data_IF_193336148473
#
_entry.id   IF_193336148473
#
_cell.length_a   1.000
_cell.length_b   1.000
_cell.length_c   1.000
_cell.angle_alpha   90.00
_cell.angle_beta   90.00
_cell.angle_gamma   90.00
#
_symmetry.space_group_name_H-M   'P 1'
#
loop_
_entity.id
_entity.type
_entity.pdbx_description
1 polymer ?
#
# COMPACT_ATOMS: atom_id res chain seq x y z
N UNK A 1 6.83 -0.60 -3.11
CA UNK A 1 6.53 -1.79 -3.83
C UNK A 1 8.05 -2.94 -3.34
N UNK A 2 7.65 -4.19 -3.18
CA UNK A 2 8.55 -5.15 -3.43
C UNK A 2 8.25 -6.40 -4.14
N UNK A 3 8.90 -7.65 -4.16
CA UNK A 3 9.00 -8.37 -5.24
C UNK A 3 9.25 -9.82 -4.44
N UNK A 4 9.10 -10.98 -4.67
CA UNK A 4 9.23 -12.34 -4.44
C UNK A 4 8.94 -13.57 -5.50
N UNK A 5 8.77 -14.40 -5.11
CA UNK A 5 9.45 -15.97 -6.19
C UNK A 5 8.47 -16.89 -5.82
N UNK A 6 7.34 -17.18 -6.73
CA UNK A 6 6.75 -18.55 -6.71
C UNK A 6 7.65 -19.87 -6.67
N UNK A 7 7.20 -21.22 -6.68
CA UNK A 7 7.86 -22.59 -6.60
C UNK A 7 8.43 -22.54 -7.83
N UNK A 8 8.01 -22.00 -8.67
CA UNK A 8 8.10 -21.98 -10.36
C UNK A 8 8.66 -21.19 -10.97
N UNK A 9 9.35 -20.42 -9.70
CA UNK A 9 10.78 -19.11 -9.92
C UNK A 9 9.69 -17.37 -10.59
N UNK A 10 9.08 -18.02 -11.04
CA UNK A 10 7.93 -16.62 -11.29
C UNK A 10 8.00 -15.78 -10.45
N UNK A 11 8.31 -14.33 -10.83
CA UNK A 11 8.70 -13.38 -9.98
C UNK A 11 7.09 -12.71 -9.57
N UNK A 12 6.60 -12.12 -8.35
CA UNK A 12 5.54 -11.43 -8.47
C UNK A 12 5.96 -10.29 -7.73
N UNK A 13 5.39 -9.43 -7.88
CA UNK A 13 5.50 -8.10 -7.67
C UNK A 13 4.35 -7.78 -6.78
N UNK A 14 4.86 -7.06 -5.58
CA UNK A 14 3.48 -6.59 -4.34
C UNK A 14 3.55 -5.06 -4.41
N UNK A 15 2.21 -4.56 -5.03
CA UNK A 15 2.43 -2.73 -4.53
C UNK A 15 1.56 -2.98 -3.55
N UNK A 16 1.94 -2.06 -2.77
CA UNK A 16 1.25 -1.03 -1.33
C UNK A 16 0.74 0.15 -1.13
N UNK A 17 -0.15 0.37 -1.24
CA UNK A 17 -0.22 1.76 -0.30
C UNK A 17 -0.97 1.86 0.98
N UNK A 18 -0.27 2.55 1.72
CA UNK A 18 -0.41 2.62 3.29
C UNK A 18 -1.31 4.37 3.81
N UNK A 19 -2.07 4.41 4.90
CA UNK A 19 -2.48 5.48 5.50
C UNK A 19 -0.88 5.49 6.31
N UNK A 20 0.13 6.99 6.36
CA UNK A 20 0.58 7.18 7.32
C UNK A 20 0.34 8.16 8.69
N UNK A 21 -1.03 7.72 9.16
CA UNK A 21 -1.29 8.29 10.29
C UNK A 21 -1.92 6.88 10.79
N UNK A 22 -2.72 6.38 10.10
CA UNK A 22 -2.94 4.96 11.10
C UNK A 22 -2.02 3.87 10.83
N UNK A 23 -0.90 3.64 10.11
CA UNK A 23 -0.42 2.28 9.02
C UNK A 23 -1.10 1.58 8.51
N UNK A 24 -2.43 1.55 8.51
CA UNK A 24 -3.35 0.63 7.85
C UNK A 24 -3.04 0.58 6.42
N UNK A 25 -3.44 -0.42 5.98
CA UNK A 25 -2.71 -0.85 4.28
C UNK A 25 -3.91 -0.49 3.66
N UNK A 26 -4.41 0.78 2.73
CA UNK A 26 -5.80 0.98 2.36
C UNK A 26 -6.04 0.24 0.95
N UNK A 27 -4.73 0.53 0.31
CA UNK A 27 -4.60 -0.44 -1.10
C UNK A 27 -3.43 -1.72 -1.38
N UNK A 28 -3.82 -2.14 -2.10
CA UNK A 28 -2.52 -3.29 -2.58
C UNK A 28 -2.44 -3.43 -4.00
N UNK A 29 -1.79 -3.65 -4.86
CA UNK A 29 -2.04 -5.10 -6.11
C UNK A 29 -1.03 -6.02 -6.01
N UNK A 30 -1.11 -7.02 -6.44
CA UNK A 30 -0.29 -8.40 -6.62
C UNK A 30 -0.30 -8.75 -8.13
N UNK A 31 1.43 -8.73 -8.73
CA UNK A 31 0.45 -9.12 -10.23
C UNK A 31 2.35 -9.74 -10.38
N UNK A 32 2.39 -10.13 -11.82
CA UNK A 32 3.68 -10.70 -12.49
C UNK A 32 4.53 -9.51 -13.33
N UNK A 33 4.17 -8.39 -13.11
CA UNK A 33 4.24 -6.95 -13.63
C UNK A 33 4.42 -5.83 -12.55
N UNK A 34 5.82 -5.11 -13.13
CA UNK A 34 5.68 -4.06 -12.58
C UNK A 34 5.51 -3.11 -13.29
N UNK A 35 4.42 -2.68 -13.72
CA UNK A 35 4.24 -1.18 -14.58
C UNK A 35 3.56 -0.06 -14.09
N UNK A 36 3.55 1.37 -14.55
CA UNK A 36 2.76 2.54 -14.40
C UNK A 36 1.04 1.55 -13.49
N UNK A 37 0.65 0.76 -14.68
CA UNK A 37 -0.99 0.14 -14.43
C UNK A 37 -0.96 -0.89 -13.21
N UNK A 38 0.22 -1.38 -12.72
CA UNK A 38 -0.24 -2.25 -11.26
C UNK A 38 0.23 -1.19 -10.18
N UNK A 39 0.69 -0.18 -10.14
CA UNK A 39 0.53 0.96 -9.35
C UNK A 39 -0.90 1.43 -9.38
N UNK A 40 -0.99 2.20 -10.48
CA UNK A 40 -2.71 2.87 -10.79
C UNK A 40 -3.73 1.24 -10.14
N UNK A 41 -3.12 0.10 -10.28
CA UNK A 41 -4.17 -0.71 -9.68
C UNK A 41 -4.58 -0.82 -8.64
N UNK A 42 -3.02 -0.17 -7.09
CA UNK A 42 -3.13 -0.49 -5.96
C UNK A 42 -3.57 0.73 -5.44
N UNK A 43 -3.27 1.39 -6.17
CA UNK A 43 -3.94 3.17 -5.88
C UNK A 43 -5.68 3.33 -6.44
N UNK A 44 -5.96 2.85 -7.31
CA UNK A 44 -7.69 2.29 -7.35
C UNK A 44 -8.12 1.82 -6.20
N UNK A 45 -7.57 0.91 -6.21
CA UNK A 45 -7.87 -0.36 -4.29
C UNK A 45 -7.82 0.63 -3.60
N UNK A 46 -6.77 1.63 -3.33
CA UNK A 46 -6.88 2.26 -2.13
C UNK A 46 -8.15 3.14 -2.04
N UNK A 47 -8.42 4.18 -3.06
CA UNK A 47 -9.58 4.95 -3.25
C UNK A 47 -10.75 4.45 -3.04
N UNK A 48 -11.01 3.84 -3.84
CA UNK A 48 -12.73 1.99 -3.39
C UNK A 48 -12.88 1.98 -2.03
N UNK A 49 -11.16 1.27 -1.32
CA UNK A 49 -11.80 0.97 -0.30
C UNK A 49 -12.08 1.90 0.81
N UNK A 50 -11.10 2.96 0.83
CA UNK A 50 -11.62 4.06 1.14
C UNK A 50 -13.10 5.18 1.04
N UNK A 51 -13.58 4.63 0.41
CA UNK A 51 -15.05 5.15 -0.08
C UNK A 51 -14.93 6.58 -1.08
N UNK A 52 -13.40 7.02 -1.83
CA UNK A 52 -12.72 8.03 -2.27
C UNK A 52 -13.19 8.12 -3.95
N UNK A 53 -13.16 6.96 -4.16
CA UNK A 53 -13.45 6.91 -5.54
C UNK A 53 -14.56 7.77 -6.35
N UNK A 54 -13.75 8.27 -7.13
CA UNK A 54 -15.20 9.63 -7.57
C UNK A 54 -15.15 10.76 -6.94
N UNK A 55 -14.85 10.88 -5.73
CA UNK A 55 -15.27 12.17 -4.53
C UNK A 55 -14.03 13.32 -4.94
N UNK A 56 -14.80 14.56 -4.27
CA UNK A 56 -14.13 15.65 -4.73
C UNK A 56 -12.70 15.75 -3.39
N UNK A 57 -12.91 15.16 -2.68
CA UNK A 57 -12.01 14.98 -1.52
C UNK A 57 -10.51 14.19 -1.58
N UNK A 58 -11.12 13.73 -3.17
CA UNK A 58 -9.37 13.25 -3.37
C UNK A 58 -8.64 14.61 -3.53
N UNK A 59 -8.80 15.71 -3.64
CA UNK A 59 -7.68 17.00 -3.89
C UNK A 59 -7.22 17.40 -2.87
N UNK A 60 -7.44 16.79 -1.30
CA UNK A 60 -7.08 16.89 -0.36
C UNK A 60 -5.58 15.78 -0.31
N UNK A 61 -5.51 14.55 -1.08
CA UNK A 61 -5.29 13.60 -0.49
C UNK A 61 -3.51 14.27 -1.29
N UNK A 62 -2.25 13.57 -0.54
CA UNK A 62 -1.20 13.40 -1.13
C UNK A 62 -0.68 12.04 -1.12
N UNK A 63 -0.35 11.27 -2.15
CA UNK A 63 0.62 10.02 -2.45
C UNK A 63 1.79 10.53 -2.32
N UNK A 64 2.67 9.77 -1.74
CA UNK A 64 4.08 10.11 -1.38
C UNK A 64 4.57 8.70 -1.90
N UNK A 65 5.42 8.69 -3.12
CA UNK A 65 6.37 7.48 -3.46
C UNK A 65 7.78 7.82 -3.57
N UNK A 66 8.70 6.87 -3.77
CA UNK A 66 9.83 6.87 -4.59
C UNK A 66 9.91 7.65 -5.94
N UNK A 67 11.21 8.14 -6.45
CA UNK A 67 11.56 8.18 -7.71
C UNK A 67 11.87 7.56 -8.91
N UNK A 68 10.87 6.19 -8.41
CA UNK A 68 10.86 5.23 -9.19
C UNK A 68 10.39 5.71 -10.87
N UNK A 69 10.63 4.80 -11.74
CA UNK A 69 10.01 4.49 -13.42
C UNK A 69 8.76 4.37 -13.19
N UNK A 70 8.29 4.03 -12.37
CA UNK A 70 6.81 3.72 -12.46
C UNK A 70 5.71 4.78 -12.14
N UNK A 71 6.28 5.20 -10.45
CA UNK A 71 5.51 6.39 -10.25
C UNK A 71 5.82 7.66 -10.64
N UNK A 72 7.19 7.94 -11.45
CA UNK A 72 7.51 8.76 -12.41
C UNK A 72 7.11 8.57 -13.63
N UNK A 73 5.97 7.74 -14.11
CA UNK A 73 5.73 7.91 -15.66
C UNK A 73 4.38 8.64 -15.83
N UNK A 74 3.98 8.70 -17.01
CA UNK A 74 3.42 10.19 -17.67
C UNK A 74 1.83 9.08 -17.36
N UNK A 75 2.11 8.06 -16.92
CA UNK A 75 0.75 7.35 -17.14
C UNK A 75 0.17 7.32 -15.69
N UNK A 76 1.24 7.38 -15.04
CA UNK A 76 0.72 7.15 -13.10
C UNK A 76 0.32 8.92 -12.93
N UNK A 77 1.01 9.67 -13.61
CA UNK A 77 0.86 11.35 -13.39
C UNK A 77 -0.42 11.45 -13.67
N UNK A 78 -0.30 11.09 -15.07
CA UNK A 78 -1.74 11.19 -15.57
C UNK A 78 -3.67 10.65 -15.01
N UNK A 79 -3.06 9.69 -14.52
CA UNK A 79 -3.93 9.40 -13.44
C UNK A 79 -4.35 9.84 -12.21
N UNK A 80 -3.38 10.34 -11.46
CA UNK A 80 -3.49 11.00 -10.23
C UNK A 80 -4.25 12.14 -10.39
N UNK A 81 -4.07 12.94 -11.98
CA UNK A 81 -4.46 14.15 -12.08
C UNK A 81 -6.22 13.94 -12.25
N UNK A 82 -6.38 13.04 -13.27
CA UNK A 82 -7.65 12.62 -14.06
C UNK A 82 -8.23 12.38 -12.22
N UNK A 83 -7.95 11.83 -10.83
CA UNK A 83 -8.44 11.12 -9.87
C UNK A 83 -8.02 12.97 -8.74
N UNK A 84 -7.37 13.91 -8.72
CA UNK A 84 -7.66 15.08 -8.24
C UNK A 84 -6.49 14.81 -7.42
N UNK A 85 -5.92 13.79 -6.87
CA UNK A 85 -4.55 13.60 -6.41
C UNK A 85 -3.63 13.83 -6.24
N UNK A 86 -2.96 14.79 -5.35
CA UNK A 86 -1.44 15.22 -5.44
C UNK A 86 -0.56 14.13 -5.21
N UNK A 87 0.52 13.83 -6.04
CA UNK A 87 1.82 13.53 -5.96
C UNK A 87 3.00 14.09 -5.15
N UNK A 88 3.62 13.40 -4.50
CA UNK A 88 4.86 14.25 -3.63
C UNK A 88 5.85 12.70 -4.13
N UNK A 89 7.14 13.32 -4.49
CA UNK A 89 8.73 12.99 -4.72
C UNK A 89 9.17 12.81 -3.30
N UNK A 90 9.74 11.69 -2.90
CA UNK A 90 10.95 11.97 -2.00
C UNK A 90 12.15 12.33 -2.80
N UNK A 91 12.90 13.74 -1.32
CA UNK A 91 14.09 13.62 -1.63
C UNK A 91 14.73 12.83 -2.22
N UNK A 92 15.70 13.43 -3.20
CA UNK A 92 16.99 12.86 -3.30
C UNK A 92 17.76 12.53 -2.14
N UNK A 93 18.33 11.52 -1.84
CA UNK A 93 19.15 11.49 -0.81
C UNK A 93 18.71 11.20 0.93
N UNK A 94 16.60 10.94 0.50
CA UNK A 94 16.36 11.47 1.65
C UNK A 94 15.49 9.94 2.37
N UNK A 95 16.27 9.01 2.92
CA UNK A 95 15.46 7.62 2.98
C UNK A 95 14.69 7.47 4.41
N UNK A 96 14.10 8.81 5.03
CA UNK A 96 13.37 8.72 6.26
C UNK A 96 11.84 9.16 5.95
N UNK A 97 11.63 10.04 4.12
CA UNK A 97 10.72 10.35 3.61
C UNK A 97 9.70 9.39 3.22
N UNK A 98 10.13 7.68 3.49
CA UNK A 98 9.47 6.11 2.45
C UNK A 98 9.53 5.31 3.63
N UNK A 99 9.99 6.14 4.68
CA UNK A 99 10.42 4.78 6.40
C UNK A 99 9.34 4.07 6.35
N UNK A 100 7.95 4.82 6.22
CA UNK A 100 7.02 4.02 6.86
C UNK A 100 6.72 2.60 5.86
N UNK A 101 6.60 2.87 4.63
CA UNK A 101 5.98 1.86 3.81
C UNK A 101 7.32 1.04 3.36
N UNK A 102 8.38 1.23 3.62
CA UNK A 102 9.63 0.09 3.61
C UNK A 102 9.82 -0.68 5.24
N UNK A 103 8.74 0.29 5.98
CA UNK A 103 8.75 -1.03 7.82
C UNK A 103 7.23 -2.14 6.85
N UNK A 104 6.66 -1.18 6.37
CA UNK A 104 5.41 -1.75 6.41
C UNK A 104 5.61 -3.39 5.52
N UNK A 105 6.24 -2.81 4.39
CA UNK A 105 6.50 -3.60 2.72
C UNK A 105 8.18 -5.10 4.23
N UNK A 106 8.58 -4.24 4.75
CA UNK A 106 9.54 -5.46 5.99
C UNK A 106 8.72 -5.94 6.71
N UNK A 107 7.44 -5.81 7.66
CA UNK A 107 6.84 -6.56 7.87
C UNK A 107 5.75 -7.48 7.25
N UNK A 108 5.17 -7.16 6.19
CA UNK A 108 5.12 -8.01 5.01
C UNK A 108 6.21 -9.41 4.96
N UNK A 109 7.56 -9.19 4.40
CA UNK A 109 8.05 -10.28 4.16
C UNK A 109 8.70 -10.93 5.36
N UNK A 110 8.58 -10.28 6.58
CA UNK A 110 9.24 -11.15 7.36
C UNK A 110 8.50 -11.82 8.45
N UNK A 111 6.89 -11.32 8.02
CA UNK A 111 5.82 -12.33 8.64
C UNK A 111 5.20 -13.36 7.92
N UNK A 112 5.17 -12.79 6.60
CA UNK A 112 4.49 -13.75 5.50
C UNK A 112 5.01 -14.11 4.41
N UNK A 113 6.20 -13.56 3.58
CA UNK A 113 6.26 -14.12 2.46
C UNK A 113 7.60 -15.08 3.02
N UNK A 114 8.42 -14.41 3.56
CA UNK A 114 9.52 -15.23 3.72
C UNK A 114 9.73 -16.88 4.34
N UNK A 115 8.58 -16.94 5.39
CA UNK A 115 8.25 -18.64 5.66
C UNK A 115 7.49 -18.75 4.80
N UNK A 116 6.81 -18.94 3.77
CA UNK A 116 6.11 -19.38 2.44
C UNK A 116 6.64 -19.49 1.36
N UNK A 117 6.18 -20.48 0.68
CA UNK A 117 6.69 -20.97 -0.67
C UNK A 117 4.89 -21.12 -1.37
N UNK A 118 4.76 -20.03 -2.55
CA UNK A 118 3.46 -20.47 -2.89
C UNK A 118 3.75 -21.18 -4.57
N UNK A 119 2.67 -22.08 -4.10
CA UNK A 119 2.97 -22.87 -5.74
C UNK A 119 1.76 -22.27 -7.19
N UNK A 120 0.89 -21.18 -6.81
CA UNK A 120 0.39 -20.41 -8.02
C UNK A 120 0.13 -19.13 -7.47
N UNK A 121 0.11 -18.23 -8.07
CA UNK A 121 -0.50 -17.01 -8.71
C UNK A 121 -1.42 -16.97 -7.84
N UNK A 122 -2.82 -17.67 -7.98
CA UNK A 122 -4.10 -17.90 -6.81
C UNK A 122 -3.91 -18.05 -5.40
N UNK A 123 -2.93 -19.00 -4.71
CA UNK A 123 -2.19 -19.02 -3.82
C UNK A 123 -1.72 -17.86 -2.87
N UNK A 124 -0.70 -17.42 -3.74
CA UNK A 124 -0.05 -16.34 -3.36
C UNK A 124 -0.90 -14.58 -3.15
N UNK A 125 -1.96 -14.52 -4.12
CA UNK A 125 -2.62 -13.70 -3.69
C UNK A 125 -3.49 -13.87 -2.52
N UNK A 126 -4.53 -15.42 -2.47
CA UNK A 126 -5.19 -15.32 -1.16
C UNK A 126 -4.11 -15.56 0.11
N UNK A 127 -2.81 -15.72 -0.09
CA UNK A 127 -2.00 -15.87 1.66
C UNK A 127 -1.83 -13.81 1.62
N UNK A 128 -1.35 -13.36 0.85
CA UNK A 128 -1.37 -11.82 0.83
C UNK A 128 -2.67 -11.18 0.77
N UNK A 129 -3.53 -11.37 0.56
CA UNK A 129 -5.29 -10.80 1.22
C UNK A 129 -5.21 -11.08 2.59
N UNK A 130 -5.11 -12.73 3.09
CA UNK A 130 -5.24 -12.69 4.27
C UNK A 130 -4.35 -12.09 5.21
N UNK A 131 -3.55 -11.96 4.76
CA UNK A 131 -2.50 -11.74 5.80
C UNK A 131 -2.69 -9.89 6.15
N UNK A 132 -3.04 -8.90 5.09
CA UNK A 132 -3.59 -7.55 4.64
C UNK A 132 -4.38 -7.30 6.02
N UNK A 133 -5.83 -8.36 5.75
CA UNK A 133 -6.70 -8.55 6.31
C UNK A 133 -6.33 -8.61 8.16
N UNK A 134 -5.68 -9.80 8.34
CA UNK A 134 -4.98 -9.69 9.71
C UNK A 134 -3.92 -8.60 10.24
N UNK A 135 -2.77 -7.99 9.09
CA UNK A 135 -2.28 -6.87 9.69
C UNK A 135 -2.91 -5.73 10.21
N UNK A 136 -4.10 -5.42 9.66
CA UNK A 136 -5.38 -4.29 10.01
C UNK A 136 -6.02 -4.26 10.83
N UNK A 137 -6.84 -5.96 11.21
CA UNK A 137 -7.44 -5.77 12.01
C UNK A 137 -7.13 -6.73 13.34
N UNK A 138 -5.86 -7.24 13.53
CA UNK A 138 -5.90 -8.14 14.69
C UNK A 138 -4.07 -7.81 14.90
N UNK A 139 -3.13 -7.40 13.81
CA UNK A 139 -1.66 -6.65 14.59
C UNK A 139 -1.36 -5.69 14.72
N UNK A 140 -1.45 -5.55 16.62
CA UNK A 140 -0.67 -4.53 17.14
C UNK A 140 0.44 -3.66 16.77
N UNK A 141 0.49 -2.42 16.82
CA UNK A 141 1.80 -2.01 16.34
C UNK A 141 2.10 -0.84 17.33
N UNK A 142 3.50 -0.74 18.06
CA UNK A 142 4.00 0.08 19.05
C UNK A 142 3.43 1.18 18.98
N UNK A 143 4.07 1.76 17.70
CA UNK A 143 3.69 3.24 17.08
C UNK A 143 2.02 3.74 16.77
N UNK A 144 1.45 2.76 17.41
CA UNK A 144 0.10 2.85 17.51
C UNK A 144 -0.50 2.81 18.87
N UNK A 145 0.28 3.21 19.84
CA UNK A 145 -0.06 2.95 21.29
C UNK A 145 -0.77 1.42 21.70
N UNK A 146 0.06 0.05 20.73
CA UNK A 146 -0.65 -1.27 20.70
C UNK A 146 -2.10 -1.59 20.39
N UNK A 147 -2.46 -0.61 19.60
CA UNK A 147 -3.70 -1.01 18.61
C UNK A 147 -3.56 -1.54 17.51
N UNK A 148 -4.03 -2.14 16.54
CA UNK A 148 -4.25 -1.88 15.37
C UNK A 148 -4.11 -1.30 14.61
N UNK A 149 -3.90 -1.06 13.48
CA UNK A 149 -4.28 0.15 12.18
C UNK A 149 -5.94 0.24 11.79
N UNK A 150 -7.28 -0.91 12.27
CA UNK A 150 -8.16 0.03 11.63
C UNK A 150 -9.01 0.58 13.44
N UNK A 151 -7.79 0.08 14.65
CA UNK A 151 -8.68 0.80 15.32
C UNK A 151 -8.12 2.08 15.72
N UNK A 152 -7.04 2.22 15.39
CA UNK A 152 -6.53 3.67 15.09
C UNK A 152 -6.98 4.46 14.13
N UNK A 153 -7.57 4.03 12.47
CA UNK A 153 -8.39 4.43 11.94
C UNK A 153 -9.99 4.75 12.57
N UNK A 154 -10.56 4.31 13.27
CA UNK A 154 -11.62 4.14 13.94
C UNK A 154 -11.55 5.72 15.26
N UNK A 155 -10.96 5.64 15.90
CA UNK A 155 -10.31 6.70 17.27
C UNK A 155 -10.05 7.77 16.25
N UNK A 156 -9.11 7.89 15.12
CA UNK A 156 -8.90 8.98 14.35
C UNK A 156 -10.25 10.12 13.70
N UNK A 157 -11.24 8.60 13.38
CA UNK A 157 -12.71 9.50 12.53
C UNK A 157 -13.55 9.80 13.80
N UNK A 158 -13.44 9.56 14.85
CA UNK A 158 -14.31 9.83 16.49
C UNK A 158 -14.16 11.10 16.44
N UNK A 159 -12.74 11.42 16.34
CA UNK A 159 -11.99 12.98 16.89
C UNK A 159 -12.64 14.06 15.75
N UNK A 160 -12.30 13.49 14.02
CA UNK A 160 -12.75 14.28 13.39
C UNK A 160 -14.30 14.62 13.25
N UNK A 161 -15.09 14.18 14.02
CA UNK A 161 -16.28 14.16 14.05
C UNK A 161 -16.95 15.17 15.19
N UNK A 162 -16.32 15.07 16.07
CA UNK A 162 -16.44 15.92 17.50
C UNK A 162 -15.84 17.48 17.22
#
# INVERSE_FOLDING_TARGET
MTSFKLSDMTTMFLEVVIDCCTRKIVGWNLDRRCRAKEWIAALRNALENQGLAGSEDCRYLIIRSDNGAQPCSNDYVAYLYDVGVTGEYTGYNAPNDNAFVERVIRTIKEEEIWGNLYDSFAEAHEAIEKYITYYNSERIHSALNYRTPNEAEADWMSLSAA
#
